data_IF_709136250455
#
_entry.id   IF_709136250455
#
_cell.length_a   1.000
_cell.length_b   1.000
_cell.length_c   1.000
_cell.angle_alpha   90.00
_cell.angle_beta   90.00
_cell.angle_gamma   90.00
#
_symmetry.space_group_name_H-M   'P 1'
#
loop_
_entity.id
_entity.type
_entity.pdbx_description
1 polymer ?
#
# COMPACT_ATOMS: atom_id res chain seq x y z
N UNK A 1 -12.61 -6.19 -15.92
CA UNK A 1 -11.30 -5.94 -15.93
C UNK A 1 -10.56 -5.53 -16.91
N UNK A 2 -9.75 -5.14 -15.84
CA UNK A 2 -9.15 -3.60 -16.41
C UNK A 2 -7.80 -4.38 -18.09
N UNK A 3 -7.49 -5.68 -17.54
CA UNK A 3 -6.86 -6.03 -19.48
C UNK A 3 -7.78 -7.00 -20.04
N UNK A 4 -8.51 -6.96 -20.16
CA UNK A 4 -9.32 -7.71 -20.75
C UNK A 4 -9.28 -6.82 -22.25
N UNK A 5 -9.43 -5.05 -22.22
CA UNK A 5 -9.79 -4.67 -23.34
C UNK A 5 -7.79 -4.19 -23.66
N UNK A 6 -6.74 -4.73 -23.29
CA UNK A 6 -5.21 -4.68 -23.55
C UNK A 6 -4.86 -5.04 -24.20
N UNK A 7 -5.34 -5.74 -26.00
CA UNK A 7 -4.92 -6.42 -26.91
C UNK A 7 -3.78 -6.28 -27.68
N UNK A 8 -3.13 -5.21 -27.12
CA UNK A 8 -1.81 -4.59 -27.69
C UNK A 8 -0.55 -4.07 -26.55
N UNK A 9 0.85 -4.03 -27.15
CA UNK A 9 1.51 -3.38 -26.27
C UNK A 9 1.81 -2.25 -27.02
N UNK A 10 0.49 -1.27 -26.02
CA UNK A 10 0.38 -0.01 -25.86
C UNK A 10 0.32 0.49 -24.55
N UNK A 11 0.58 1.89 -24.45
CA UNK A 11 0.35 2.35 -23.40
C UNK A 11 -1.29 2.39 -23.01
N UNK A 12 -1.39 2.60 -21.25
CA UNK A 12 -3.14 1.86 -21.01
C UNK A 12 -3.52 3.74 -21.51
N UNK A 13 -4.75 3.62 -21.28
CA UNK A 13 -5.40 5.46 -21.38
C UNK A 13 -5.40 5.47 -19.92
N UNK A 14 -4.78 7.60 -19.92
CA UNK A 14 -4.91 7.68 -18.66
C UNK A 14 -5.81 7.51 -17.42
N UNK A 15 -7.02 7.42 -18.14
CA UNK A 15 -8.26 7.20 -17.19
C UNK A 15 -8.49 5.89 -16.85
N UNK A 16 -7.77 4.86 -17.69
CA UNK A 16 -7.83 2.94 -17.03
C UNK A 16 -6.83 3.22 -16.25
N UNK A 17 -5.61 3.71 -16.40
CA UNK A 17 -4.72 3.68 -15.85
C UNK A 17 -4.93 3.92 -13.92
N UNK A 18 -5.71 5.21 -13.99
CA UNK A 18 -5.86 5.93 -13.13
C UNK A 18 -6.91 5.15 -11.73
N UNK A 19 -7.89 4.54 -12.57
CA UNK A 19 -8.87 4.13 -11.98
C UNK A 19 -8.14 2.51 -11.66
N UNK A 20 -7.42 1.95 -12.33
CA UNK A 20 -6.49 0.52 -11.85
C UNK A 20 -6.28 0.88 -10.83
N UNK A 21 -5.20 1.82 -10.72
CA UNK A 21 -4.01 2.48 -9.74
C UNK A 21 -5.39 2.51 -8.41
N UNK A 22 -6.19 3.04 -8.90
CA UNK A 22 -6.79 3.12 -7.11
C UNK A 22 -7.68 2.13 -6.87
N UNK A 23 -8.08 1.03 -7.73
CA UNK A 23 -8.48 -0.04 -7.35
C UNK A 23 -7.68 -1.04 -6.81
N UNK A 24 -6.51 -1.11 -7.26
CA UNK A 24 -5.53 -2.14 -6.33
C UNK A 24 -4.88 -1.39 -5.24
N UNK A 25 -4.81 0.13 -4.88
CA UNK A 25 -4.59 0.58 -4.14
C UNK A 25 -5.86 0.45 -2.45
N UNK A 26 -7.19 0.23 -3.01
CA UNK A 26 -8.07 -0.31 -2.71
C UNK A 26 -7.83 -1.99 -1.77
N UNK A 27 -7.74 -2.68 -2.68
CA UNK A 27 -7.30 -4.00 -2.14
C UNK A 27 -6.52 -4.25 -1.56
N UNK A 28 -5.23 -3.34 -1.59
CA UNK A 28 -3.88 -3.62 -0.63
C UNK A 28 -3.75 -2.77 0.11
N UNK A 29 -4.49 -1.90 0.55
CA UNK A 29 -4.94 -1.31 1.73
C UNK A 29 -5.15 -1.68 3.35
N UNK A 30 -5.63 -3.48 2.91
CA UNK A 30 -5.94 -3.78 4.51
C UNK A 30 -4.24 -4.31 4.10
N UNK A 31 -3.21 -4.63 3.78
CA UNK A 31 -1.56 -4.72 4.29
C UNK A 31 -1.15 -3.93 5.20
N UNK A 32 -1.12 -2.69 4.72
CA UNK A 32 -0.68 -1.60 5.47
C UNK A 32 -1.09 -1.64 6.94
N UNK A 33 -2.41 -2.60 7.33
CA UNK A 33 -2.86 -2.75 8.67
C UNK A 33 -2.21 -4.02 9.49
N UNK A 34 -1.84 -5.02 8.84
CA UNK A 34 -1.52 -6.50 8.71
C UNK A 34 0.23 -6.04 9.83
N UNK A 35 0.38 -6.02 10.89
CA UNK A 35 1.55 -5.54 11.56
C UNK A 35 2.10 -6.61 12.73
N UNK A 36 3.25 -7.22 13.06
CA UNK A 36 3.42 -8.22 14.05
C UNK A 36 3.26 -7.09 15.16
N UNK A 37 3.61 -8.04 16.55
CA UNK A 37 3.29 -7.26 17.64
C UNK A 37 4.50 -7.89 18.23
N UNK A 38 5.45 -6.95 18.07
CA UNK A 38 7.26 -7.11 18.22
C UNK A 38 7.11 -6.59 20.16
N UNK A 39 8.33 -7.02 20.50
CA UNK A 39 8.57 -6.30 22.22
C UNK A 39 9.67 -5.15 21.70
N UNK A 40 9.28 -3.72 21.82
CA UNK A 40 10.20 -2.81 21.35
C UNK A 40 10.80 -2.22 22.85
N UNK A 41 11.60 -1.25 22.82
CA UNK A 41 12.39 -0.05 24.16
C UNK A 41 12.38 0.86 23.46
N UNK A 42 11.61 1.99 23.94
CA UNK A 42 11.75 3.46 24.04
C UNK A 42 12.92 4.07 24.86
N UNK A 43 13.08 5.87 24.27
CA UNK A 43 13.79 6.18 25.01
C UNK A 43 13.39 7.53 24.92
N UNK A 44 12.98 8.15 25.91
CA UNK A 44 12.48 9.32 26.63
C UNK A 44 13.39 10.09 25.73
N UNK A 45 13.27 11.66 25.83
CA UNK A 45 14.18 12.78 25.26
C UNK A 45 14.94 13.05 26.29
N UNK A 46 14.57 12.97 28.03
CA UNK A 46 14.98 12.95 29.07
C UNK A 46 15.88 11.88 29.48
N UNK A 47 16.33 10.71 28.77
CA UNK A 47 16.71 9.78 29.03
C UNK A 47 16.00 8.14 29.34
N UNK A 48 15.18 8.84 29.80
CA UNK A 48 14.27 7.12 30.72
C UNK A 48 13.66 6.76 29.45
N UNK A 49 14.58 4.82 30.00
CA UNK A 49 13.94 4.22 28.81
C UNK A 49 12.56 2.99 29.44
N UNK A 50 11.87 2.98 28.72
CA UNK A 50 10.72 2.54 29.01
C UNK A 50 10.36 1.06 27.98
N UNK A 51 10.16 -0.03 28.22
CA UNK A 51 9.42 -1.08 27.99
C UNK A 51 8.30 -0.68 26.59
#
# INVERSE_FOLDING_TARGET
>A
SVFGEQYRLEPMSAERKARWKKEVDWLLSVTDYIVEFVPSQQIAKDGTSME
#
